data_IF_535148257770
#
_entry.id   IF_535148257770
#
_cell.length_a   1.000
_cell.length_b   1.000
_cell.length_c   1.000
_cell.angle_alpha   90.00
_cell.angle_beta   90.00
_cell.angle_gamma   90.00
#
_symmetry.space_group_name_H-M   'P 1'
#
loop_
_entity.id
_entity.type
_entity.pdbx_description
1 polymer ?
#
# COMPACT_ATOMS: atom_id res chain seq x y z
N UNK A 1 -22.23 3.40 -16.80
CA UNK A 1 -20.24 3.25 -16.14
C UNK A 1 -20.86 3.06 -15.06
N UNK A 2 -20.00 1.38 -14.21
CA UNK A 2 -20.45 1.23 -12.54
C UNK A 2 -19.48 2.30 -12.10
N UNK A 3 -20.13 2.83 -10.93
CA UNK A 3 -19.26 3.82 -10.33
C UNK A 3 -18.21 2.72 -9.55
N UNK A 4 -16.91 2.99 -9.30
CA UNK A 4 -15.83 2.46 -8.65
C UNK A 4 -16.11 1.95 -6.98
N UNK A 5 -16.09 1.08 -6.67
CA UNK A 5 -16.23 1.29 -4.99
C UNK A 5 -15.13 0.32 -4.05
N UNK A 6 -14.80 0.67 -3.06
CA UNK A 6 -13.80 0.71 -2.12
C UNK A 6 -14.35 -0.79 -1.12
N UNK A 7 -13.66 -1.59 -0.50
CA UNK A 7 -13.76 -2.71 -0.22
C UNK A 7 -13.51 -2.38 1.19
N UNK A 8 -12.87 -1.79 1.86
CA UNK A 8 -12.43 -1.17 3.01
C UNK A 8 -12.13 0.36 3.20
N UNK A 9 -11.73 0.63 4.85
CA UNK A 9 -11.21 1.29 4.88
C UNK A 9 -9.52 1.44 4.81
N UNK A 10 -9.13 0.61 5.04
CA UNK A 10 -7.76 0.53 4.90
C UNK A 10 -6.90 0.83 2.73
N UNK A 11 -8.56 0.11 2.35
CA UNK A 11 -8.34 0.61 0.66
C UNK A 11 -8.55 1.96 0.48
N UNK A 12 -9.32 2.70 1.38
CA UNK A 12 -9.33 4.23 0.76
C UNK A 12 -8.22 5.06 1.61
N UNK A 13 -7.55 4.46 2.81
CA UNK A 13 -6.88 4.81 3.26
C UNK A 13 -5.31 5.30 2.59
N UNK A 14 -5.09 3.72 1.73
CA UNK A 14 -4.20 3.34 0.95
C UNK A 14 -4.75 4.36 -0.45
N UNK A 15 -5.40 4.80 -0.78
CA UNK A 15 -5.77 5.28 -2.08
C UNK A 15 -5.49 7.14 -1.97
N UNK A 16 -5.61 7.02 -0.60
CA UNK A 16 -5.81 9.06 -0.32
C UNK A 16 -3.80 8.87 -0.05
N UNK A 17 -3.00 7.76 0.41
CA UNK A 17 -1.85 8.16 0.12
C UNK A 17 -1.18 8.09 -1.23
N UNK A 18 -1.95 7.67 -2.02
CA UNK A 18 -1.11 7.54 -3.06
C UNK A 18 -1.53 8.93 -3.97
N UNK A 19 -1.91 9.95 -2.87
CA UNK A 19 -2.33 11.14 -3.59
C UNK A 19 -0.94 12.24 -2.92
N UNK A 20 -0.16 12.71 -3.25
CA UNK A 20 1.02 13.80 -2.60
C UNK A 20 -0.04 15.28 -2.86
N UNK A 21 0.62 15.49 -1.51
CA UNK A 21 -0.10 17.05 -0.80
C UNK A 21 0.60 18.05 -2.59
N UNK A 22 -0.48 18.87 -2.97
CA UNK A 22 -0.25 19.61 -4.06
C UNK A 22 0.34 20.51 -3.82
N UNK A 23 0.18 20.57 -2.67
CA UNK A 23 1.20 22.17 -1.96
C UNK A 23 2.85 21.65 -2.04
N UNK A 24 3.27 20.84 -0.84
CA UNK A 24 4.23 20.62 -0.51
C UNK A 24 4.70 19.19 -1.16
N UNK A 25 4.44 18.47 -1.66
CA UNK A 25 4.61 17.45 -2.12
C UNK A 25 4.83 15.91 -1.09
N UNK A 26 4.82 15.83 0.07
CA UNK A 26 4.59 15.20 1.08
C UNK A 26 3.28 14.00 0.88
N UNK A 27 3.87 12.88 0.64
CA UNK A 27 2.81 11.81 0.96
C UNK A 27 2.48 11.08 2.32
N UNK A 28 1.66 11.64 2.82
CA UNK A 28 1.40 11.33 4.84
C UNK A 28 0.70 10.00 4.57
N UNK A 29 0.65 9.42 5.61
CA UNK A 29 0.47 8.25 6.53
C UNK A 29 -1.41 8.37 6.14
N UNK A 30 -2.48 7.98 5.65
CA UNK A 30 -3.69 8.33 5.23
C UNK A 30 -4.34 7.77 6.59
N UNK A 31 -4.00 7.54 7.63
CA UNK A 31 -4.17 6.84 9.04
C UNK A 31 -4.68 8.66 9.88
N UNK A 32 -3.27 9.49 9.13
CA UNK A 32 -4.18 10.96 10.02
C UNK A 32 -5.28 11.72 9.48
N UNK A 33 -6.11 11.34 8.63
CA UNK A 33 -7.30 11.47 8.30
C UNK A 33 -8.75 10.94 8.69
N UNK A 34 -9.26 11.57 9.13
CA UNK A 34 -10.81 11.59 9.55
C UNK A 34 -12.32 11.00 8.17
N UNK A 35 -12.40 9.96 9.13
CA UNK A 35 -13.30 9.13 8.31
C UNK A 35 -14.60 10.14 8.54
N UNK A 36 -15.62 10.03 7.08
CA UNK A 36 -16.94 10.93 7.79
C UNK A 36 -17.73 10.16 6.74
N UNK A 37 -19.34 10.16 7.04
CA UNK A 37 -19.40 9.19 5.77
C UNK A 37 -20.66 8.36 6.66
N UNK A 38 -21.94 8.41 5.62
CA UNK A 38 -23.08 7.26 6.06
C UNK A 38 -23.56 6.45 4.49
N UNK A 39 -23.75 5.15 5.34
CA UNK A 39 -24.31 4.19 3.78
C UNK A 39 -23.37 3.86 2.74
N UNK A 40 -23.64 4.28 1.60
CA UNK A 40 -22.31 4.32 0.33
C UNK A 40 -21.64 5.45 0.57
N UNK A 41 -21.53 6.23 1.02
CA UNK A 41 -20.70 7.78 0.53
C UNK A 41 -20.17 8.31 2.06
N UNK A 42 -18.53 8.16 1.48
CA UNK A 42 -17.46 8.70 2.76
C UNK A 42 -16.31 9.02 2.48
N UNK A 43 -15.72 10.37 2.97
CA UNK A 43 -15.18 10.78 2.77
C UNK A 43 -13.94 10.48 3.97
N UNK A 44 -12.82 10.97 3.27
CA UNK A 44 -11.22 10.87 4.35
C UNK A 44 -11.39 12.36 3.73
N UNK A 45 -10.91 12.94 5.51
CA UNK A 45 -10.42 14.57 5.43
C UNK A 45 -9.66 14.80 6.49
N UNK A 46 -8.79 15.80 6.40
CA UNK A 46 -7.87 16.21 7.76
C UNK A 46 -6.97 17.18 6.85
N UNK A 47 -5.68 17.25 7.35
CA UNK A 47 -4.94 18.22 6.77
C UNK A 47 -3.52 17.62 6.50
N UNK A 48 -3.05 18.36 6.14
CA UNK A 48 -1.04 17.94 5.23
C UNK A 48 -0.30 18.21 7.29
N UNK A 49 -0.05 16.62 7.26
CA UNK A 49 1.12 17.19 8.62
C UNK A 49 2.12 18.25 8.36
N UNK A 50 2.21 18.55 7.13
CA UNK A 50 3.59 19.21 6.85
C UNK A 50 3.49 20.74 6.69
N UNK A 51 2.89 20.79 5.93
CA UNK A 51 1.74 22.52 5.54
C UNK A 51 0.71 22.57 5.95
N UNK A 52 -0.13 21.69 6.49
CA UNK A 52 -1.46 22.63 6.72
C UNK A 52 -2.51 22.39 5.99
N UNK A 53 -2.23 22.27 4.38
CA UNK A 53 -2.63 21.99 3.74
C UNK A 53 -4.19 21.37 3.75
N UNK A 54 -5.64 21.49 4.17
CA UNK A 54 -6.75 20.75 3.77
C UNK A 54 -6.83 19.80 2.61
N UNK A 55 -6.93 18.28 3.12
CA UNK A 55 -7.09 17.14 2.33
C UNK A 55 -8.36 16.70 2.36
N UNK A 56 -8.97 16.21 1.45
CA UNK A 56 -10.22 15.61 1.21
C UNK A 56 -10.32 14.54 0.06
N UNK A 57 -10.87 13.58 0.31
CA UNK A 57 -11.02 12.32 -0.61
C UNK A 57 -12.59 11.41 -0.49
N UNK A 58 -13.03 11.55 -1.65
CA UNK A 58 -14.82 11.20 -1.03
C UNK A 58 -14.60 9.44 -2.23
N UNK A 59 -14.84 8.69 -1.80
CA UNK A 59 -15.24 6.97 -1.92
C UNK A 59 -17.00 6.89 -2.18
N UNK A 60 -17.18 5.59 -2.74
CA UNK A 60 -17.92 4.85 -2.70
C UNK A 60 -18.12 3.46 -1.89
N UNK A 61 -18.88 2.82 -1.30
CA UNK A 61 -18.05 1.95 -0.97
C UNK A 61 -19.41 0.56 -1.20
N UNK A 62 -19.28 -0.52 -0.90
CA UNK A 62 -20.31 -1.66 -0.85
C UNK A 62 -21.06 -1.83 0.22
N UNK A 63 -20.79 -0.87 1.26
CA UNK A 63 -21.59 -1.09 3.12
C UNK A 63 -20.45 -0.11 3.43
N UNK A 64 -20.85 -0.27 4.92
CA UNK A 64 -19.57 0.88 6.06
C UNK A 64 -18.17 -0.07 6.12
N UNK A 65 -17.40 0.85 5.42
CA UNK A 65 -16.17 0.15 4.99
C UNK A 65 -15.23 -0.53 6.24
N UNK A 66 -15.82 0.19 7.41
CA UNK A 66 -15.08 -0.29 8.79
C UNK A 66 -15.37 -1.94 9.49
N UNK A 67 -16.27 -2.50 8.41
CA UNK A 67 -16.85 -3.76 8.10
C UNK A 67 -16.08 -4.65 7.45
N UNK A 68 -15.33 -4.04 6.19
CA UNK A 68 -14.34 -4.62 5.18
C UNK A 68 -13.50 -5.19 6.10
N UNK A 69 -13.18 -6.12 6.38
CA UNK A 69 -12.28 -7.37 6.59
C UNK A 69 -11.21 -7.81 5.34
N UNK A 70 -9.57 -7.20 6.16
CA UNK A 70 -8.98 -7.36 5.30
C UNK A 70 -7.80 -8.29 6.04
N UNK A 71 -6.90 -9.34 5.13
CA UNK A 71 -5.98 -10.14 5.34
C UNK A 71 -4.42 -9.54 6.21
N UNK A 72 -3.42 -10.29 6.65
CA UNK A 72 -2.53 -9.75 6.66
C UNK A 72 -1.91 -9.24 5.72
N UNK A 73 -1.57 -8.08 5.37
CA UNK A 73 -0.67 -7.30 4.01
C UNK A 73 -1.07 -6.87 2.80
N UNK A 74 -2.58 -7.17 3.20
CA UNK A 74 -3.75 -6.54 1.83
C UNK A 74 -4.57 -5.67 2.61
N UNK A 75 -5.74 -5.15 1.55
CA UNK A 75 -6.51 -4.16 1.65
C UNK A 75 -7.83 -4.54 1.50
N UNK A 76 -8.28 -5.59 1.19
CA UNK A 76 -9.50 -5.81 1.47
C UNK A 76 -9.90 -7.40 1.19
N UNK A 77 -10.92 -8.06 0.52
CA UNK A 77 -11.27 -9.10 -0.02
C UNK A 77 -10.70 -9.41 -1.53
N UNK A 78 -10.74 -10.63 -1.45
CA UNK A 78 -10.48 -11.31 -2.68
C UNK A 78 -10.17 -11.19 -3.94
N UNK A 79 -11.44 -10.29 -4.30
CA UNK A 79 -11.72 -9.71 -5.40
C UNK A 79 -10.68 -8.29 -5.87
N UNK A 80 -10.04 -7.84 -7.12
CA UNK A 80 -9.44 -6.44 -7.23
C UNK A 80 -9.78 -5.09 -6.80
N UNK A 81 -8.72 -4.66 -7.04
CA UNK A 81 -9.46 -2.92 -6.25
C UNK A 81 -10.51 -2.37 -7.92
N UNK A 82 -11.73 -1.64 -7.45
CA UNK A 82 -11.84 -0.75 -8.05
C UNK A 82 -11.59 0.82 -8.47
N UNK A 83 -11.18 1.03 -7.14
CA UNK A 83 -10.65 2.73 -6.92
C UNK A 83 -9.29 3.08 -6.56
N UNK A 84 -8.32 1.92 -7.30
CA UNK A 84 -6.88 1.68 -7.45
C UNK A 84 -6.60 0.93 -8.35
N UNK A 85 -6.17 1.21 -9.66
CA UNK A 85 -6.20 0.72 -10.73
C UNK A 85 -4.55 -0.18 -11.09
N UNK A 86 -4.43 -0.89 -11.82
CA UNK A 86 -2.90 -1.89 -12.13
C UNK A 86 -2.00 -0.79 -11.96
N UNK A 87 -1.73 0.36 -12.81
CA UNK A 87 -0.74 1.03 -13.36
C UNK A 87 -0.10 1.69 -11.89
N UNK A 88 -1.54 2.07 -10.94
CA UNK A 88 -0.90 2.99 -9.85
C UNK A 88 -0.02 1.61 -8.88
N UNK A 89 -0.52 0.78 -8.63
CA UNK A 89 0.42 -0.13 -7.74
C UNK A 89 1.43 -0.87 -8.48
N UNK A 90 2.02 -0.13 -9.60
CA UNK A 90 3.37 -0.57 -10.18
C UNK A 90 4.10 0.35 -9.89
N UNK A 91 3.73 1.61 -10.24
CA UNK A 91 4.40 3.21 -10.03
C UNK A 91 4.70 2.96 -8.39
N UNK A 92 4.00 2.65 -7.76
CA UNK A 92 4.03 2.87 -5.92
C UNK A 92 5.03 1.25 -5.54
N UNK A 93 5.18 0.58 -6.26
CA UNK A 93 6.06 -0.78 -5.98
C UNK A 93 7.53 0.21 -6.77
N UNK A 94 7.47 0.38 -7.71
CA UNK A 94 8.91 1.03 -8.30
C UNK A 94 9.27 2.65 -7.74
N UNK A 95 8.55 3.31 -7.19
CA UNK A 95 8.71 4.78 -5.82
C UNK A 95 9.37 3.81 -4.53
N UNK A 96 8.98 2.84 -4.06
CA UNK A 96 9.47 2.10 -3.07
C UNK A 96 10.29 1.16 -3.21
N UNK A 97 10.77 0.81 -4.52
CA UNK A 97 11.82 -0.32 -4.34
C UNK A 97 13.77 0.25 -4.09
N UNK A 98 13.84 1.32 -4.15
CA UNK A 98 15.57 2.04 -3.64
C UNK A 98 14.83 2.22 -2.23
N UNK A 99 14.25 1.98 -1.84
CA UNK A 99 14.07 2.50 -0.07
C UNK A 99 14.22 0.80 0.27
N UNK A 100 13.93 -0.17 -0.31
CA UNK A 100 14.22 -1.48 0.22
C UNK A 100 15.45 -2.07 0.72
N UNK A 101 16.12 -1.95 1.65
CA UNK A 101 17.93 -2.57 1.88
C UNK A 101 17.41 -3.49 2.04
N UNK A 102 18.46 -4.72 1.05
CA UNK A 102 18.49 -6.15 1.55
C UNK A 102 18.99 -6.48 2.51
N UNK A 103 20.36 -6.02 3.26
CA UNK A 103 20.76 -5.91 4.24
C UNK A 103 20.09 -5.38 5.36
N UNK A 104 19.23 -5.29 6.53
CA UNK A 104 18.81 -4.84 7.26
C UNK A 104 19.78 -4.39 8.68
N UNK A 105 20.80 -5.27 8.53
CA UNK A 105 22.23 -5.41 9.95
C UNK A 105 22.88 -4.33 10.26
N UNK A 106 23.45 -3.32 8.71
CA UNK A 106 23.79 -2.44 9.01
C UNK A 106 23.18 -0.94 8.80
N UNK A 107 22.17 -0.82 9.28
CA UNK A 107 21.14 0.21 8.95
C UNK A 107 20.79 0.81 10.72
N UNK A 108 21.04 2.20 10.45
CA UNK A 108 20.68 3.19 12.10
C UNK A 108 19.05 2.57 11.85
N UNK A 109 18.43 3.12 13.48
CA UNK A 109 17.18 2.80 13.29
C UNK A 109 16.11 3.24 12.35
N UNK A 110 16.65 4.57 11.99
CA UNK A 110 15.74 5.44 11.11
C UNK A 110 15.69 4.90 9.43
N UNK A 111 16.81 4.45 9.13
CA UNK A 111 17.16 4.18 7.82
C UNK A 111 16.44 2.34 8.18
N UNK A 112 16.86 1.42 9.14
CA UNK A 112 16.03 0.70 9.03
C UNK A 112 14.36 0.76 9.04
N UNK A 113 13.96 1.16 10.01
CA UNK A 113 12.39 1.61 10.01
C UNK A 113 11.64 2.21 8.30
N UNK A 114 12.66 3.26 7.94
CA UNK A 114 11.88 3.43 6.62
C UNK A 114 12.36 2.27 5.96
N UNK A 115 13.41 1.51 5.77
CA UNK A 115 13.03 0.67 4.74
C UNK A 115 12.04 -0.99 5.20
N UNK A 116 11.81 -0.97 6.19
CA UNK A 116 11.04 -2.21 6.80
C UNK A 116 9.75 -1.53 6.41
N UNK A 117 9.16 -0.78 6.52
CA UNK A 117 8.46 -0.02 6.24
C UNK A 117 7.75 0.17 4.95
N UNK A 118 8.81 0.84 4.13
CA UNK A 118 9.13 0.09 2.52
C UNK A 118 8.61 -0.85 1.86
N UNK A 119 9.10 -2.05 2.47
CA UNK A 119 9.36 -3.15 2.28
C UNK A 119 7.79 -3.55 2.74
N UNK A 120 7.21 -3.50 3.99
CA UNK A 120 5.66 -3.70 4.06
C UNK A 120 5.10 -3.65 2.81
N UNK A 121 4.83 -2.19 2.67
CA UNK A 121 3.94 -1.40 1.76
C UNK A 121 3.72 -1.82 0.34
N UNK A 122 5.61 -2.52 -0.25
CA UNK A 122 6.27 -3.25 -0.95
C UNK A 122 4.70 -4.58 -1.43
N UNK A 123 5.07 -5.38 -0.09
CA UNK A 123 4.27 -6.46 -0.09
C UNK A 123 2.40 -6.17 -0.18
N UNK A 124 2.29 -5.64 0.17
CA UNK A 124 0.49 -4.92 0.03
C UNK A 124 0.39 -4.19 -1.08
N UNK A 125 1.20 -3.42 -2.15
CA UNK A 125 1.12 -3.28 -3.47
C UNK A 125 1.22 -5.02 -4.23
N UNK A 126 1.86 -5.51 -4.11
CA UNK A 126 1.76 -6.89 -5.24
C UNK A 126 1.12 -7.61 -4.30
N UNK A 127 0.28 -7.55 -3.33
CA UNK A 127 -0.70 -8.85 -3.19
C UNK A 127 -1.61 -7.97 -3.74
N UNK A 128 -2.30 -6.73 -3.42
CA UNK A 128 -3.19 -6.51 -4.25
C UNK A 128 -3.07 -6.49 -5.74
N UNK A 129 -2.15 -6.10 -6.21
CA UNK A 129 -1.80 -5.72 -8.04
C UNK A 129 -2.05 -7.87 -8.40
N UNK A 130 -2.00 -9.12 -7.86
CA UNK A 130 -1.80 -10.10 -7.84
C UNK A 130 -3.30 -10.25 -8.33
N UNK A 131 -4.49 -9.76 -7.47
CA UNK A 131 -5.97 -10.05 -7.68
C UNK A 131 -6.54 -9.46 -9.00
N UNK A 132 -5.83 -8.60 -9.67
CA UNK A 132 -5.98 -8.30 -10.88
C UNK A 132 -6.00 -9.04 -12.15
N UNK A 133 -5.06 -10.71 -12.07
CA UNK A 133 -4.57 -11.74 -12.16
C UNK A 133 -6.30 -12.41 -12.59
N UNK A 134 -6.73 -12.85 -13.48
CA UNK A 134 -7.61 -13.92 -13.07
C UNK A 134 -7.13 -15.26 -13.09
N UNK A 135 -7.72 -16.47 -12.58
CA UNK A 135 -7.19 -17.77 -11.99
C UNK A 135 -6.93 -18.22 -13.50
N UNK A 136 -5.63 -18.73 -13.54
CA UNK A 136 -4.94 -19.48 -14.75
C UNK A 136 -4.83 -18.51 -15.53
N UNK A 137 -4.96 -17.19 -15.91
CA UNK A 137 -4.21 -16.24 -16.28
C UNK A 137 -2.77 -16.32 -16.40
N UNK A 138 -1.70 -15.84 -16.83
CA UNK A 138 -0.26 -15.50 -16.46
C UNK A 138 0.30 -14.07 -16.68
N UNK A 139 -1.11 -13.29 -16.83
CA UNK A 139 -1.16 -11.41 -16.90
C UNK A 139 -2.24 -11.02 -16.37
N UNK A 140 -2.03 -9.94 -16.26
CA UNK A 140 -3.39 -8.80 -16.09
C UNK A 140 -4.01 -8.39 -17.48
N UNK A 141 -5.24 -9.30 -18.21
CA UNK A 141 -5.53 -8.97 -19.33
C UNK A 141 -5.68 -7.20 -19.50
N UNK A 142 -5.50 -6.68 -21.02
CA UNK A 142 -5.79 -5.51 -21.57
C UNK A 142 -5.10 -4.18 -21.20
N UNK A 143 -3.57 -5.06 -20.15
CA UNK A 143 -2.81 -4.28 -19.35
C UNK A 143 -1.03 -4.68 -19.59
N UNK A 144 -0.65 -2.81 -20.16
CA UNK A 144 0.90 -3.16 -20.30
C UNK A 144 1.20 -4.03 -21.16
N UNK A 145 0.90 -3.92 -22.80
CA UNK A 145 1.65 -5.20 -23.87
C UNK A 145 2.82 -4.72 -23.69
N UNK A 146 3.85 -6.48 -23.26
CA UNK A 146 4.62 -5.96 -23.38
C UNK A 146 5.84 -5.61 -22.31
N UNK A 147 5.05 -5.47 -21.28
CA UNK A 147 5.48 -4.86 -19.16
C UNK A 147 5.68 -6.06 -18.93
N UNK A 148 6.82 -6.46 -18.46
CA UNK A 148 6.72 -7.60 -17.52
C UNK A 148 6.08 -7.32 -15.90
N UNK A 149 5.95 -6.31 -15.68
CA UNK A 149 5.34 -6.27 -14.34
C UNK A 149 3.80 -6.42 -14.39
N UNK A 150 3.56 -6.98 -15.55
CA UNK A 150 1.79 -6.91 -14.99
C UNK A 150 1.73 -8.32 -15.16
N UNK A 151 2.89 -9.52 -15.42
CA UNK A 151 3.11 -10.61 -15.53
C UNK A 151 3.10 -11.39 -14.14
N UNK A 152 2.14 -12.43 -13.96
CA UNK A 152 2.15 -13.29 -12.66
C UNK A 152 3.28 -13.76 -12.15
N UNK A 153 4.17 -14.20 -12.90
CA UNK A 153 5.66 -14.36 -12.69
C UNK A 153 6.01 -13.19 -12.03
N UNK A 154 6.22 -12.40 -12.81
CA UNK A 154 7.03 -10.88 -11.90
C UNK A 154 6.57 -10.63 -10.30
N UNK A 155 5.16 -10.57 -10.10
CA UNK A 155 4.20 -10.16 -9.19
C UNK A 155 4.77 -11.28 -7.93
N UNK A 156 5.04 -12.31 -8.35
CA UNK A 156 5.21 -13.95 -8.03
C UNK A 156 6.94 -13.58 -7.29
N UNK A 157 7.71 -13.40 -7.95
CA UNK A 157 9.14 -12.93 -7.68
C UNK A 157 9.42 -11.65 -6.60
N UNK A 158 7.93 -10.68 -7.14
CA UNK A 158 8.48 -9.38 -6.25
C UNK A 158 8.54 -9.42 -4.47
N UNK A 159 7.16 -10.59 -4.16
CA UNK A 159 6.03 -10.86 -3.27
C UNK A 159 7.41 -11.69 -2.44
N UNK A 160 7.89 -12.90 -3.07
CA UNK A 160 8.93 -13.67 -2.08
C UNK A 160 10.13 -13.11 -1.83
N UNK A 161 10.86 -11.97 -2.80
CA UNK A 161 12.12 -10.98 -2.63
C UNK A 161 10.98 -10.19 -0.76
N UNK A 162 10.04 -9.90 -1.23
CA UNK A 162 9.77 -8.75 -0.32
C UNK A 162 9.21 -9.46 1.48
N UNK A 163 9.04 -11.23 1.02
CA UNK A 163 8.81 -12.27 2.29
C UNK A 163 10.00 -12.59 2.99
N UNK A 164 11.28 -12.44 1.85
CA UNK A 164 12.47 -13.16 2.53
C UNK A 164 12.94 -11.53 2.88
N UNK A 165 12.95 -10.39 2.40
CA UNK A 165 13.71 -9.36 3.15
C UNK A 165 12.58 -9.15 4.75
N UNK A 166 11.81 -9.52 4.98
CA UNK A 166 10.81 -9.41 5.91
C UNK A 166 10.97 -10.37 6.86
N UNK A 167 11.53 -11.50 6.77
CA UNK A 167 12.17 -12.38 7.76
C UNK A 167 13.64 -11.71 8.54
N UNK A 168 14.24 -11.06 7.46
CA UNK A 168 15.54 -10.47 7.98
C UNK A 168 15.38 -9.54 8.71
N UNK A 169 14.50 -8.57 8.61
CA UNK A 169 13.66 -7.71 9.42
C UNK A 169 13.56 -8.15 10.88
N UNK A 170 12.82 -9.52 11.09
CA UNK A 170 12.44 -9.71 11.96
C UNK A 170 13.37 -10.56 12.88
N UNK A 171 14.51 -10.86 12.14
CA UNK A 171 15.17 -11.82 12.54
C UNK A 171 16.80 -10.56 13.35
N UNK A 172 16.54 -8.97 12.72
CA UNK A 172 17.47 -8.25 13.26
C UNK A 172 16.79 -7.46 14.26
N UNK A 173 15.30 -7.79 14.50
CA UNK A 173 14.51 -6.59 15.43
C UNK A 173 15.44 -6.74 16.95
N UNK A 174 15.97 -8.16 17.66
CA UNK A 174 16.63 -7.42 18.83
C UNK A 174 17.51 -6.63 18.56
N UNK A 175 18.21 -6.12 17.54
CA UNK A 175 19.59 -5.55 17.48
C UNK A 175 19.30 -3.76 17.38
N UNK A 176 18.07 -3.53 16.68
CA UNK A 176 17.18 -2.55 16.14
C UNK A 176 16.98 -2.13 18.37
N UNK A 177 16.18 -2.74 19.15
CA UNK A 177 15.94 -2.58 20.28
C UNK A 177 16.70 -2.44 20.79
N UNK A 178 17.89 -3.54 21.01
CA UNK A 178 18.80 -2.81 22.16
C UNK A 178 19.55 -1.61 21.31
N UNK A 179 19.27 -1.06 20.20
CA UNK A 179 19.85 0.39 19.84
C UNK A 179 19.33 1.53 20.34
N UNK A 180 17.76 1.33 20.40
CA UNK A 180 16.33 2.51 20.93
C UNK A 180 16.31 2.72 22.21
N UNK A 181 17.28 1.60 22.89
CA UNK A 181 17.80 1.81 24.76
C UNK A 181 16.20 1.34 24.95
N UNK A 182 16.27 1.05 26.84
CA UNK A 182 15.22 0.97 27.38
C UNK A 182 14.01 2.30 27.40
N UNK A 183 12.84 1.84 26.45
CA UNK A 183 11.84 3.28 26.50
C UNK A 183 11.23 3.79 28.34
#
# INVERSE_FOLDING_TARGET
MTVARARSILEMQFAASLEPCPQCGTRSGAQDLSLAGQADAWALTGNCPVCGLPRAFTFRSYGDPLDGAAPRDELGGPSPSEIIAPARWIDEIERLRPLVLADPTQLDVDAWTASRDANRRTLVCVNELRKFVPVGAERIPDAGAGDVRYAAAWMTAVREACLQTRARYIADLPRIEALMGPG
#
